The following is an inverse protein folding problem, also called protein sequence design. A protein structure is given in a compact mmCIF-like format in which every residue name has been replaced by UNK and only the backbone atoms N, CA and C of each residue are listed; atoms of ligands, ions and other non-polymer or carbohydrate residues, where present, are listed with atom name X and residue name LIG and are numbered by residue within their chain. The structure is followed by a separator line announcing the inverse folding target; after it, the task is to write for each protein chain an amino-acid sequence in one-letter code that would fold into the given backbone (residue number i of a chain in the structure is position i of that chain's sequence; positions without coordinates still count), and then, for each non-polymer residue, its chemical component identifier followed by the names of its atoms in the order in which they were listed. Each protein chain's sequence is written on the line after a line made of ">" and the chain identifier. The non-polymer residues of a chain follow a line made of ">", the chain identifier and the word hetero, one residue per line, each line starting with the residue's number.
data_IF_866882335959
#
_entry.id   IF_866882335959
#
_cell.length_a   1.000
_cell.length_b   1.000
_cell.length_c   1.000
_cell.angle_alpha   90.00
_cell.angle_beta   90.00
_cell.angle_gamma   90.00
#
_symmetry.space_group_name_H-M   'P 1'
#
loop_
_entity.id
_entity.type
_entity.pdbx_description
1 polymer ?
#
# COMPACT_ATOMS: atom_id res chain seq x y z
N UNK A 1 8.26 -10.42 -23.29
CA UNK A 1 7.47 -11.57 -22.15
C UNK A 1 6.12 -11.26 -21.85
N UNK A 2 6.03 -9.88 -21.93
CA UNK A 2 4.29 -9.57 -21.26
C UNK A 2 3.43 -10.10 -22.24
N UNK A 3 3.37 -10.50 -23.76
CA UNK A 3 2.77 -11.10 -24.67
C UNK A 3 2.41 -12.57 -24.28
N UNK A 4 3.53 -13.11 -23.98
CA UNK A 4 3.05 -15.02 -23.70
C UNK A 4 2.28 -14.82 -22.42
N UNK A 5 2.58 -13.87 -21.21
CA UNK A 5 1.59 -14.08 -19.86
C UNK A 5 0.42 -13.90 -20.18
N UNK A 6 0.02 -12.94 -21.14
CA UNK A 6 -0.86 -12.12 -21.45
C UNK A 6 -2.05 -13.55 -22.40
N UNK A 7 -0.90 -14.25 -23.06
CA UNK A 7 -2.18 -15.02 -23.25
C UNK A 7 -2.33 -16.58 -22.84
N UNK A 8 -1.22 -16.75 -21.99
CA UNK A 8 -1.55 -17.74 -20.89
C UNK A 8 -2.39 -17.64 -20.35
N UNK A 9 -2.52 -16.35 -19.42
CA UNK A 9 -3.49 -15.60 -18.61
C UNK A 9 -5.33 -16.15 -19.12
N UNK A 10 -5.29 -15.43 -20.60
CA UNK A 10 -6.34 -15.44 -21.70
C UNK A 10 -6.45 -16.73 -21.85
N UNK A 11 -5.89 -17.81 -22.18
CA UNK A 11 -6.29 -19.25 -22.01
C UNK A 11 -7.24 -19.72 -20.68
N UNK A 12 -5.85 -19.96 -19.61
CA UNK A 12 -6.36 -19.83 -18.48
C UNK A 12 -7.51 -19.73 -17.96
N UNK A 13 -8.14 -18.58 -18.24
CA UNK A 13 -9.42 -17.39 -17.34
C UNK A 13 -10.67 -18.54 -18.50
N UNK A 14 -10.44 -18.93 -19.37
CA UNK A 14 -11.65 -19.69 -20.53
C UNK A 14 -11.44 -20.97 -19.81
N UNK A 15 -10.56 -21.19 -19.09
CA UNK A 15 -11.09 -22.83 -19.10
C UNK A 15 -12.55 -23.10 -17.56
N UNK A 16 -13.10 -23.90 -17.73
CA UNK A 16 -14.50 -23.90 -17.19
C UNK A 16 -14.39 -24.00 -15.24
N UNK A 17 -13.28 -24.30 -15.03
CA UNK A 17 -12.92 -24.93 -13.92
C UNK A 17 -12.63 -23.43 -13.16
N UNK A 18 -11.89 -22.14 -14.26
CA UNK A 18 -11.57 -21.08 -13.64
C UNK A 18 -13.02 -20.15 -13.54
N UNK A 19 -13.83 -20.44 -14.44
CA UNK A 19 -15.25 -19.88 -14.67
C UNK A 19 -16.30 -19.55 -13.38
N UNK A 20 -15.83 -21.59 -12.78
CA UNK A 20 -16.76 -21.93 -12.05
C UNK A 20 -16.34 -21.85 -10.85
N UNK A 21 -14.67 -21.07 -10.73
CA UNK A 21 -14.28 -20.38 -9.26
C UNK A 21 -14.65 -19.24 -9.36
N UNK A 22 -14.60 -18.35 -10.58
CA UNK A 22 -15.10 -16.71 -10.63
C UNK A 22 -16.30 -16.54 -10.19
N UNK A 23 -17.17 -17.47 -10.37
CA UNK A 23 -18.41 -17.76 -10.53
C UNK A 23 -18.99 -17.68 -8.87
N UNK A 24 -18.38 -18.62 -8.10
CA UNK A 24 -18.66 -18.89 -6.36
C UNK A 24 -17.75 -17.77 -5.77
N UNK A 25 -17.01 -17.08 -6.01
CA UNK A 25 -15.95 -15.79 -6.29
C UNK A 25 -17.12 -14.30 -5.74
N UNK A 26 -17.62 -14.30 -7.23
CA UNK A 26 -18.42 -13.04 -7.69
C UNK A 26 -19.50 -13.45 -6.60
N UNK A 27 -20.25 -14.89 -6.38
CA UNK A 27 -21.78 -15.22 -5.29
C UNK A 27 -20.99 -14.94 -3.71
N UNK A 28 -20.02 -14.88 -3.91
CA UNK A 28 -19.09 -14.48 -1.82
C UNK A 28 -19.24 -15.51 -1.47
N UNK A 29 -19.25 -17.03 -1.60
CA UNK A 29 -18.91 -17.92 -1.71
C UNK A 29 -18.27 -18.79 -1.11
N UNK A 30 -18.19 -19.61 -0.30
CA UNK A 30 -16.92 -20.59 0.24
C UNK A 30 -16.88 -21.26 -0.98
N UNK A 31 -15.02 -21.99 -1.34
CA UNK A 31 -14.50 -22.43 -2.37
C UNK A 31 -13.72 -23.01 -2.09
N UNK A 32 -13.39 -24.51 -2.10
CA UNK A 32 -12.16 -24.89 -1.84
C UNK A 32 -11.57 -25.72 -2.81
N UNK A 33 -10.15 -24.85 -3.63
CA UNK A 33 -9.36 -25.29 -4.47
C UNK A 33 -8.49 -26.22 -4.60
N UNK A 34 -8.32 -27.70 -4.74
CA UNK A 34 -7.72 -28.25 -4.61
C UNK A 34 -6.58 -28.67 -5.65
N UNK A 35 -5.61 -28.83 -5.71
CA UNK A 35 -4.68 -28.86 -6.45
C UNK A 35 -4.18 -27.21 -7.01
N UNK A 36 -4.28 -26.27 -7.00
CA UNK A 36 -3.67 -25.80 -7.14
C UNK A 36 -2.02 -24.88 -6.49
N UNK A 37 -0.99 -25.24 -7.74
CA UNK A 37 0.34 -25.36 -7.10
C UNK A 37 0.97 -23.83 -7.96
N UNK A 38 1.67 -23.92 -7.32
CA UNK A 38 2.58 -22.88 -7.65
C UNK A 38 2.03 -21.30 -8.22
N UNK A 39 2.07 -20.62 -9.21
CA UNK A 39 1.28 -19.34 -9.82
C UNK A 39 0.27 -19.33 -10.56
N UNK A 40 0.13 -20.61 -10.42
CA UNK A 40 -2.07 -21.49 -10.85
C UNK A 40 -2.45 -20.31 -9.99
N UNK A 41 -2.23 -20.44 -8.32
CA UNK A 41 -3.01 -19.59 -7.56
C UNK A 41 -3.03 -18.07 -7.71
N UNK A 42 -1.98 -17.75 -7.89
CA UNK A 42 -1.68 -15.66 -8.32
C UNK A 42 -2.38 -15.85 -9.35
N UNK A 43 -2.82 -16.57 -10.49
CA UNK A 43 -3.51 -16.51 -11.93
C UNK A 43 -4.97 -16.97 -11.78
N UNK A 44 -5.48 -17.50 -10.41
CA UNK A 44 -6.84 -17.78 -10.26
C UNK A 44 -7.12 -16.51 -9.41
N UNK A 45 -6.54 -15.64 -8.49
CA UNK A 45 -7.19 -14.50 -7.59
C UNK A 45 -6.37 -13.60 -8.73
N UNK A 46 -5.85 -13.12 -9.79
CA UNK A 46 -5.87 -12.06 -10.79
C UNK A 46 -7.06 -12.42 -11.35
N UNK A 47 -7.37 -13.40 -11.68
CA UNK A 47 -8.81 -13.30 -12.32
C UNK A 47 -10.17 -13.08 -11.82
N UNK A 48 -10.24 -13.88 -10.57
CA UNK A 48 -11.53 -13.46 -9.79
C UNK A 48 -11.33 -11.81 -9.37
N UNK A 49 -10.41 -11.14 -9.15
CA UNK A 49 -10.24 -10.19 -9.06
C UNK A 49 -10.66 -9.14 -9.85
N UNK A 50 -10.16 -9.07 -11.35
CA UNK A 50 -10.44 -8.52 -12.49
C UNK A 50 -11.97 -8.53 -12.44
N UNK A 51 -12.83 -10.01 -12.12
CA UNK A 51 -14.18 -9.86 -12.35
C UNK A 51 -14.87 -9.26 -11.64
N UNK A 52 -14.55 -9.22 -10.23
CA UNK A 52 -15.29 -9.05 -8.86
C UNK A 52 -15.08 -7.51 -8.80
N UNK A 53 -14.32 -6.47 -9.10
CA UNK A 53 -14.17 -5.26 -9.23
C UNK A 53 -14.49 -5.01 -7.58
N UNK A 54 -13.63 -5.41 -6.62
CA UNK A 54 -13.78 -5.85 -4.91
C UNK A 54 -12.48 -5.43 -4.83
N UNK A 55 -12.18 -5.00 -3.36
CA UNK A 55 -11.06 -5.24 -2.90
C UNK A 55 -10.74 -6.79 -2.08
N UNK A 56 -9.63 -7.09 -2.13
CA UNK A 56 -9.26 -9.01 -1.71
C UNK A 56 -8.18 -8.87 -0.83
N UNK A 57 -8.16 -9.86 0.31
CA UNK A 57 -7.59 -9.95 1.28
C UNK A 57 -6.80 -11.33 0.74
N UNK A 58 -5.69 -11.55 0.55
CA UNK A 58 -4.87 -13.10 0.24
C UNK A 58 -3.79 -13.63 1.44
N UNK A 59 -4.66 -14.93 2.04
CA UNK A 59 -3.72 -14.94 3.01
C UNK A 59 -2.84 -15.84 3.09
N UNK A 60 -1.83 -15.93 3.73
CA UNK A 60 -0.34 -16.96 3.56
C UNK A 60 -0.28 -17.32 5.12
N UNK A 61 0.13 -18.84 5.17
CA UNK A 61 0.63 -18.95 6.94
C UNK A 61 1.88 -18.20 6.93
N UNK A 62 2.75 -17.94 5.89
CA UNK A 62 3.84 -17.09 6.26
C UNK A 62 4.05 -16.29 5.51
N UNK A 63 5.23 -15.26 5.92
CA UNK A 63 5.21 -14.11 5.27
C UNK A 63 6.34 -14.67 3.98
N UNK A 64 7.22 -15.30 3.69
CA UNK A 64 7.81 -15.96 2.72
C UNK A 64 6.96 -16.36 1.66
N UNK A 65 5.82 -17.12 1.84
CA UNK A 65 4.80 -17.36 1.09
C UNK A 65 4.26 -16.06 0.29
N UNK A 66 3.92 -15.26 1.43
CA UNK A 66 3.08 -14.20 0.83
C UNK A 66 3.98 -13.02 -0.06
N UNK A 67 5.33 -13.21 0.52
CA UNK A 67 6.56 -12.12 -0.73
C UNK A 67 6.57 -12.96 -1.88
N UNK A 68 6.49 -14.29 -2.21
CA UNK A 68 6.58 -14.66 -3.28
C UNK A 68 5.43 -14.42 -3.93
N UNK A 69 4.27 -14.05 -3.44
CA UNK A 69 2.60 -13.95 -3.89
C UNK A 69 2.70 -12.98 -4.26
N UNK A 70 3.05 -11.80 -4.15
CA UNK A 70 3.15 -10.34 -4.36
C UNK A 70 3.59 -10.23 -5.65
N UNK A 71 5.28 -11.09 -6.03
CA UNK A 71 6.13 -10.98 -6.93
C UNK A 71 5.31 -11.65 -8.06
N UNK A 72 4.21 -12.66 -8.33
CA UNK A 72 4.00 -13.06 -9.03
C UNK A 72 2.68 -11.84 -9.52
N UNK A 73 1.83 -11.38 -8.22
CA UNK A 73 0.79 -10.29 -9.11
C UNK A 73 1.24 -9.89 -9.66
N UNK A 74 3.01 -9.06 -8.90
CA UNK A 74 3.08 -7.66 -9.69
C UNK A 74 3.30 -7.76 -11.61
N UNK A 75 3.44 -9.04 -12.00
CA UNK A 75 3.70 -9.82 -13.28
C UNK A 75 2.59 -9.37 -14.14
N UNK A 76 0.92 -9.99 -13.29
CA UNK A 76 0.05 -10.67 -13.93
C UNK A 76 -1.11 -9.39 -13.84
N UNK A 77 -0.96 -7.96 -12.77
CA UNK A 77 -1.39 -7.10 -12.59
C UNK A 77 -0.62 -6.10 -12.65
N UNK A 78 -1.37 -4.84 -13.38
CA UNK A 78 -1.20 -3.13 -13.27
C UNK A 78 -1.01 -3.12 -12.24
N UNK A 79 0.57 -1.98 -12.01
CA UNK A 79 0.91 -1.08 -11.32
C UNK A 79 0.15 -0.90 -9.87
N UNK A 80 0.42 -0.95 -8.37
CA UNK A 80 -0.31 -0.73 -7.63
C UNK A 80 -1.74 -1.41 -7.34
N UNK A 81 -1.89 -2.43 -8.18
CA UNK A 81 -3.00 -3.20 -7.91
C UNK A 81 -3.02 -4.34 -6.95
N UNK A 82 -1.81 -4.58 -6.07
CA UNK A 82 -1.55 -5.37 -5.61
C UNK A 82 -0.52 -5.15 -4.74
N UNK A 83 -0.55 -5.26 -3.35
CA UNK A 83 0.39 -4.69 -2.13
C UNK A 83 0.62 -5.52 -1.32
N UNK A 84 1.68 -5.89 -0.54
CA UNK A 84 2.26 -7.00 0.73
C UNK A 84 1.67 -6.01 1.93
N UNK A 85 1.17 -6.75 2.74
CA UNK A 85 1.02 -5.93 3.92
C UNK A 85 2.04 -7.36 4.96
N UNK A 86 3.24 -6.04 5.31
CA UNK A 86 4.34 -7.02 5.67
C UNK A 86 4.26 -7.46 7.95
N UNK A 87 4.84 -8.19 7.91
CA UNK A 87 4.68 -8.58 9.76
C UNK A 87 5.64 -7.36 10.57
N UNK A 88 4.57 -6.81 11.16
CA UNK A 88 5.87 -5.14 12.38
C UNK A 88 6.92 -6.53 12.67
N UNK A 89 7.58 -5.86 12.23
CA UNK A 89 9.17 -6.26 12.98
C UNK A 89 9.70 -5.12 13.96
N UNK A 90 10.03 -5.42 14.77
CA UNK A 90 10.84 -4.53 15.97
C UNK A 90 11.85 -4.84 15.83
N UNK A 91 13.48 -3.55 15.54
CA UNK A 91 14.49 -3.58 15.61
C UNK A 91 15.20 -4.18 17.03
N UNK A 92 16.30 -4.60 17.19
CA UNK A 92 16.95 -5.31 18.59
C UNK A 92 16.91 -3.83 19.39
N UNK A 93 16.71 -2.79 19.01
CA UNK A 93 16.97 -1.83 19.86
C UNK A 93 15.70 -1.24 20.14
N UNK A 94 14.54 -1.71 19.76
CA UNK A 94 13.05 -1.60 20.02
C UNK A 94 12.36 -0.12 19.23
N UNK A 95 13.12 0.23 18.42
CA UNK A 95 12.65 0.73 17.44
C UNK A 95 12.12 0.18 16.22
N UNK A 96 11.08 0.49 15.21
CA UNK A 96 10.18 -0.45 14.50
C UNK A 96 11.30 0.07 12.93
N UNK A 97 10.97 -0.62 12.41
CA UNK A 97 11.23 -0.41 10.85
C UNK A 97 10.99 0.16 9.83
N UNK A 98 11.13 1.31 9.88
CA UNK A 98 10.72 2.77 8.70
C UNK A 98 10.14 2.15 7.42
N UNK A 99 10.56 0.86 7.13
CA UNK A 99 10.91 0.38 5.58
C UNK A 99 8.98 -0.28 5.67
N UNK A 100 8.94 -1.29 6.84
CA UNK A 100 7.90 -2.02 7.66
C UNK A 100 6.36 -0.48 8.18
N UNK A 101 6.62 0.00 8.70
CA UNK A 101 5.72 1.17 8.74
C UNK A 101 5.48 1.90 7.33
N UNK A 102 6.29 2.21 6.56
CA UNK A 102 5.62 3.04 4.95
C UNK A 102 4.96 2.17 4.40
N UNK A 103 5.42 0.69 4.03
CA UNK A 103 4.60 -0.54 3.07
C UNK A 103 2.96 -0.47 3.97
N UNK A 104 3.26 -0.57 5.59
CA UNK A 104 2.08 -0.74 5.71
C UNK A 104 1.13 0.36 5.94
N UNK A 105 1.71 1.61 5.88
CA UNK A 105 1.11 2.65 5.34
C UNK A 105 0.37 3.09 4.06
N UNK A 106 1.19 2.60 2.90
CA UNK A 106 0.98 2.51 1.46
C UNK A 106 -0.55 1.57 1.31
N UNK A 107 -0.84 0.91 2.37
CA UNK A 107 -1.60 -0.52 1.86
C UNK A 107 -3.02 0.41 2.84
N UNK A 108 -2.40 0.82 3.98
CA UNK A 108 -3.70 1.36 4.83
C UNK A 108 -4.29 2.80 4.40
N UNK A 109 -3.67 3.38 3.50
CA UNK A 109 -4.44 4.72 3.31
C UNK A 109 -4.98 4.20 1.24
N UNK A 110 -4.67 3.20 0.50
CA UNK A 110 -5.25 2.84 -0.41
C UNK A 110 -6.51 2.04 -0.14
N UNK A 111 -6.19 1.39 1.10
CA UNK A 111 -8.06 0.69 1.52
C UNK A 111 -8.65 2.12 2.30
N UNK A 112 -8.09 3.07 2.91
CA UNK A 112 -8.66 4.31 3.59
C UNK A 112 -9.39 5.25 2.02
N UNK A 113 -8.71 5.02 1.29
CA UNK A 113 -9.57 5.90 -0.08
C UNK A 113 -10.16 5.43 -1.03
N UNK A 114 -10.00 3.53 -0.28
CA UNK A 114 -11.56 3.04 -1.33
C UNK A 114 -11.07 1.97 -2.85
N UNK A 115 -9.04 2.33 -2.74
CA UNK A 115 -9.01 1.79 -3.86
C UNK A 115 -9.31 0.29 -3.79
N UNK A 116 -9.25 -0.32 -4.95
CA UNK A 116 -9.22 -1.68 -5.51
C UNK A 116 -8.06 -2.11 -5.20
N UNK A 117 -7.64 -3.23 -4.53
CA UNK A 117 -6.38 -3.85 -4.43
C UNK A 117 -6.16 -4.98 -4.07
N UNK A 118 -5.40 -5.95 -4.46
CA UNK A 118 -5.24 -7.50 -3.11
C UNK A 118 -4.47 -6.57 -2.60
N UNK A 119 -4.65 -7.14 -1.40
CA UNK A 119 -3.85 -7.21 -0.02
C UNK A 119 -3.14 -8.15 0.58
N UNK A 120 -1.82 -8.77 -0.02
CA UNK A 120 -1.37 -9.98 0.65
C UNK A 120 -0.68 -10.06 1.89
N UNK A 121 -1.11 -10.74 2.16
CA UNK A 121 -0.92 -10.98 3.98
C UNK A 121 -0.05 -12.16 4.46
N UNK A 122 0.08 -12.45 5.60
CA UNK A 122 0.38 -13.66 6.27
C UNK A 122 -0.45 -13.65 7.68
N UNK A 123 -0.62 -14.83 8.23
CA UNK A 123 -1.82 -14.98 9.27
C UNK A 123 -1.09 -14.13 10.49
N UNK A 124 0.20 -13.87 10.52
CA UNK A 124 0.55 -13.48 11.64
C UNK A 124 0.69 -11.64 11.74
N UNK A 125 0.74 -11.53 10.25
CA UNK A 125 0.52 -9.65 9.81
C UNK A 125 -0.62 -9.30 10.09
N UNK A 126 -1.86 -10.20 10.47
CA UNK A 126 -3.47 -9.39 10.76
C UNK A 126 -2.96 -9.11 12.25
N UNK A 127 -2.03 -9.51 12.99
CA UNK A 127 -2.12 -9.46 14.79
C UNK A 127 -1.62 -7.83 15.13
N UNK A 128 -1.37 -7.40 13.83
CA UNK A 128 -0.97 -5.76 13.84
C UNK A 128 -1.88 -4.57 13.88
N UNK A 129 -2.42 -4.22 14.92
CA UNK A 129 -3.74 -3.46 15.45
C UNK A 129 -3.17 -2.29 14.54
N UNK A 130 -3.87 -1.82 13.46
CA UNK A 130 -4.29 -0.19 12.47
C UNK A 130 -4.87 0.39 13.04
N UNK A 131 -4.69 1.68 12.17
CA UNK A 131 -5.84 2.56 12.52
C UNK A 131 -6.73 2.31 11.75
N UNK A 132 -8.28 2.93 11.91
CA UNK A 132 -9.42 3.05 11.27
C UNK A 132 -9.31 3.66 10.37
N UNK A 133 -10.30 3.31 9.16
CA UNK A 133 -9.93 4.48 7.90
C UNK A 133 -10.17 5.47 7.95
N UNK A 134 -11.26 6.04 9.13
CA UNK A 134 -11.89 7.09 9.54
C UNK A 134 -10.83 7.89 10.41
N UNK A 135 -9.94 7.31 11.31
CA UNK A 135 -8.32 7.70 12.47
C UNK A 135 -7.51 8.33 10.70
N UNK A 136 -7.03 7.14 9.66
CA UNK A 136 -6.27 7.59 8.96
C UNK A 136 -6.48 8.78 7.82
N UNK A 137 -7.49 8.65 7.39
CA UNK A 137 -8.50 10.07 7.00
C UNK A 137 -8.32 11.10 7.57
N UNK A 138 -8.44 11.20 8.92
CA UNK A 138 -8.77 12.70 10.02
C UNK A 138 -6.77 12.74 10.07
N UNK A 139 -6.10 11.77 9.69
CA UNK A 139 -4.71 12.55 10.10
C UNK A 139 -4.04 12.78 8.38
N UNK A 140 -4.29 12.48 7.59
CA UNK A 140 -3.88 12.98 5.93
C UNK A 140 -3.71 14.38 5.96
N UNK A 141 -2.73 14.82 5.44
CA UNK A 141 -2.38 16.35 5.36
C UNK A 141 -1.79 16.25 3.81
N UNK A 142 -3.19 17.03 3.39
CA UNK A 142 -3.17 17.58 1.80
C UNK A 142 -2.00 18.99 1.96
N UNK A 143 -1.40 19.01 1.08
CA UNK A 143 -0.90 20.71 0.87
C UNK A 143 -0.60 20.58 -0.87
N UNK A 144 -1.17 21.69 -1.14
CA UNK A 144 -1.57 22.59 -2.51
C UNK A 144 -0.77 23.88 -2.59
N UNK A 145 0.10 24.08 -3.93
CA UNK A 145 0.52 25.32 -4.72
C UNK A 145 -0.47 26.16 -4.50
N UNK A 146 -0.41 27.54 -3.98
CA UNK A 146 -1.27 28.56 -4.14
C UNK A 146 -2.23 28.68 -2.33
N UNK A 147 -2.62 27.29 -1.76
CA UNK A 147 -3.02 27.32 -0.56
C UNK A 147 -2.28 27.78 0.92
N UNK A 148 -3.46 28.68 1.76
CA UNK A 148 -2.81 29.21 2.88
C UNK A 148 -2.56 27.98 3.79
N UNK A 149 -1.70 26.76 3.90
CA UNK A 149 -1.88 25.72 4.60
C UNK A 149 -1.29 26.30 5.95
N UNK A 150 -0.56 27.60 6.10
CA UNK A 150 -0.12 28.20 7.42
C UNK A 150 1.15 27.44 8.08
N UNK A 151 2.43 27.96 7.91
CA UNK A 151 3.67 27.48 8.07
C UNK A 151 3.71 26.37 9.35
N UNK A 152 3.22 27.74 10.57
CA UNK A 152 3.37 26.59 11.59
C UNK A 152 2.46 25.46 11.79
N UNK A 153 1.12 25.44 11.13
CA UNK A 153 -0.05 25.06 11.39
C UNK A 153 0.43 23.60 10.79
N UNK A 154 1.02 23.16 9.52
CA UNK A 154 1.34 21.75 8.60
C UNK A 154 2.66 21.65 9.94
N UNK A 155 3.57 22.37 10.42
CA UNK A 155 4.84 21.66 11.44
C UNK A 155 3.86 20.96 12.63
N UNK A 156 2.87 21.65 13.35
CA UNK A 156 2.17 20.79 14.53
C UNK A 156 1.25 19.69 13.67
N UNK A 157 0.81 19.79 12.30
CA UNK A 157 -0.01 18.54 12.35
C UNK A 157 1.34 17.20 11.44
N UNK A 158 2.18 17.66 10.93
CA UNK A 158 3.60 16.64 10.89
C UNK A 158 3.91 15.84 12.56
N UNK A 159 4.13 16.71 13.68
CA UNK A 159 4.62 16.33 14.18
C UNK A 159 3.44 15.33 14.98
N UNK A 160 1.79 15.61 15.32
CA UNK A 160 1.13 14.91 15.38
C UNK A 160 0.78 13.85 14.46
N UNK A 161 1.36 13.94 13.04
CA UNK A 161 1.38 12.64 12.36
C UNK A 161 2.10 11.31 12.96
N UNK A 162 3.29 12.13 13.44
CA UNK A 162 4.47 11.08 14.11
C UNK A 162 5.34 11.44 13.15
N UNK A 163 6.11 12.47 12.10
CA UNK A 163 6.74 12.77 12.04
C UNK A 163 7.64 13.51 12.81
N UNK A 164 9.26 12.73 12.30
CA UNK A 164 10.74 13.67 13.43
C UNK A 164 10.95 14.37 12.72
N UNK A 165 11.37 15.57 13.76
CA UNK A 165 12.08 16.84 13.21
C UNK A 165 13.29 16.16 13.32
N UNK A 166 14.27 16.46 12.08
CA UNK A 166 15.51 16.28 12.00
C UNK A 166 16.67 17.58 11.49
N UNK A 167 17.67 17.88 11.02
CA UNK A 167 18.16 18.72 10.44
C UNK A 167 18.35 18.71 9.12
N UNK A 168 18.54 16.94 8.71
CA UNK A 168 18.63 16.74 7.10
C UNK A 168 17.63 15.39 7.20
N UNK A 169 16.43 15.33 6.14
CA UNK A 169 15.82 14.30 5.72
C UNK A 169 16.66 13.35 5.38
N UNK A 170 16.19 12.23 5.46
CA UNK A 170 17.07 11.02 4.91
C UNK A 170 16.35 9.81 4.71
N UNK A 171 15.33 9.64 5.66
CA UNK A 171 14.23 8.36 5.43
C UNK A 171 12.76 8.96 5.90
N UNK A 172 12.10 8.04 4.83
CA UNK A 172 10.51 8.05 5.42
C UNK A 172 9.96 8.76 7.14
N UNK A 173 9.34 9.47 7.03
CA UNK A 173 8.70 9.85 8.48
C UNK A 173 8.89 10.85 9.13
N UNK A 174 10.40 11.40 7.78
CA UNK A 174 11.62 12.85 8.80
C UNK A 174 10.61 14.13 7.96
N UNK A 175 10.90 15.30 8.84
CA UNK A 175 11.09 16.48 7.94
C UNK A 175 12.45 17.29 8.62
N UNK A 176 12.70 18.26 7.89
CA UNK A 176 13.34 19.25 8.18
C UNK A 176 12.85 20.41 8.02
N UNK A 177 13.27 21.29 8.40
CA UNK A 177 12.93 23.16 8.62
C UNK A 177 14.30 24.03 8.13
N UNK A 178 14.04 25.09 7.11
CA UNK A 178 15.20 25.61 6.85
C UNK A 178 14.54 27.15 6.84
N UNK A 179 14.81 28.19 7.15
CA UNK A 179 13.52 29.41 6.98
C UNK A 179 12.40 29.00 6.77
N UNK A 180 11.76 29.51 5.21
CA UNK A 180 10.62 29.27 4.87
C UNK A 180 10.40 27.93 3.97
N UNK A 181 11.60 27.03 4.21
CA UNK A 181 11.44 25.77 3.35
C UNK A 181 11.23 24.44 3.93
N UNK A 182 10.28 23.53 3.81
CA UNK A 182 10.22 22.01 4.99
C UNK A 182 10.29 21.08 3.61
N UNK A 183 11.41 20.27 3.96
CA UNK A 183 11.08 19.10 3.50
C UNK A 183 10.76 18.21 4.13
N UNK A 184 9.84 17.58 3.51
CA UNK A 184 9.16 15.86 4.35
C UNK A 184 9.32 15.15 3.24
N UNK A 185 9.57 13.71 4.10
CA UNK A 185 9.94 12.33 3.89
C UNK A 185 8.16 11.75 3.75
N UNK A 186 7.28 11.76 3.07
CA UNK A 186 5.96 11.10 3.55
C UNK A 186 6.60 9.87 3.58
N UNK A 187 5.80 8.79 4.79
CA UNK A 187 5.66 7.74 4.64
C UNK A 187 5.54 6.60 3.37
N UNK A 188 4.30 7.21 2.67
CA UNK A 188 4.16 6.59 1.19
C UNK A 188 4.84 6.55 -0.34
N UNK A 189 5.78 7.71 0.13
CA UNK A 189 6.41 7.86 -1.25
C UNK A 189 7.56 7.88 -1.04
N UNK A 190 7.95 7.57 -2.63
CA UNK A 190 9.28 7.36 -3.31
C UNK A 190 10.12 8.22 -2.70
N UNK A 191 10.18 9.23 -3.07
CA UNK A 191 11.05 10.47 -2.71
C UNK A 191 10.58 11.45 -1.77
N UNK A 192 11.53 12.43 -0.73
CA UNK A 192 11.13 13.32 -0.28
C UNK A 192 11.10 14.89 -0.89
N UNK A 193 9.71 15.74 -0.39
CA UNK A 193 9.25 16.50 -1.02
C UNK A 193 9.75 17.75 -0.37
N UNK A 194 9.73 19.21 -1.10
CA UNK A 194 10.79 20.10 -0.46
C UNK A 194 8.91 21.37 -0.94
N UNK A 195 8.58 21.63 0.19
CA UNK A 195 7.85 22.47 0.45
C UNK A 195 8.30 24.03 0.43
N UNK A 196 8.18 25.47 -0.53
CA UNK A 196 8.71 26.17 -0.38
C UNK A 196 7.76 27.21 0.49
N UNK A 197 7.86 28.19 1.12
CA UNK A 197 6.39 29.09 1.50
C UNK A 197 6.79 30.78 1.57
N UNK A 198 5.69 31.49 1.31
CA UNK A 198 5.78 32.78 1.29
C UNK A 198 4.84 33.32 2.15
N UNK A 199 5.53 33.63 3.47
CA UNK A 199 4.16 33.52 4.80
C UNK A 199 4.17 32.32 5.18
N UNK A 200 2.48 32.63 4.82
CA UNK A 200 1.50 31.40 5.11
C UNK A 200 0.94 30.75 4.30
N UNK A 201 1.37 30.86 2.78
CA UNK A 201 1.30 30.37 1.63
C UNK A 201 2.41 29.68 0.91
N UNK A 202 1.88 28.19 0.06
CA UNK A 202 2.66 27.02 -0.28
C UNK A 202 3.03 27.86 -1.61
N UNK A 203 4.31 28.78 -2.06
CA UNK A 203 4.49 29.29 -3.49
C UNK A 203 4.69 28.38 -4.11
N UNK A 204 5.59 27.10 -3.43
CA UNK A 204 6.59 25.87 -4.78
C UNK A 204 6.54 24.71 -3.93
N UNK A 205 5.96 23.44 -4.26
CA UNK A 205 6.42 21.88 -4.60
C UNK A 205 6.98 21.58 -5.23
N UNK A 206 8.31 20.63 -4.87
CA UNK A 206 9.11 20.14 -5.91
C UNK A 206 10.05 18.93 -4.77
#
# INVERSE_FOLDING_TARGET
>A
MAFLLDDIRGRIARLDEIKKISAYFLKKQNVEVVSAVGSLRSLIVAQCFDEQQATVLWLFPDQERAEQAVLDLEHLLPVHQSALFPETRVSRWGKEDVRIISQQSEVITSLADGERIIVVASVAALQTRIRSPKQVQAQKITVSTGEEHGFQTLLARLNTAGFERVNMVDKPGEFAVRGGIVDVFPFTAENPVRLEFFGEEVESIR
#
